data_IF_685599738076
#
_entry.id   IF_685599738076
#
_cell.length_a   1.000
_cell.length_b   1.000
_cell.length_c   1.000
_cell.angle_alpha   90.00
_cell.angle_beta   90.00
_cell.angle_gamma   90.00
#
_symmetry.space_group_name_H-M   'P 1'
#
loop_
_entity.id
_entity.type
_entity.pdbx_description
1 polymer ?
#
# COMPACT_ATOMS: atom_id res chain seq x y z
N UNK A 1 6.02 34.01 4.76
CA UNK A 1 5.77 33.13 5.74
C UNK A 1 6.71 32.61 6.59
N UNK A 2 6.65 32.95 8.19
CA UNK A 2 7.43 32.93 9.16
C UNK A 2 7.89 31.49 9.50
N UNK A 3 9.36 30.86 9.17
CA UNK A 3 10.21 29.97 9.38
C UNK A 3 9.51 28.27 10.17
N UNK A 4 9.18 29.30 11.61
CA UNK A 4 8.46 28.65 12.33
C UNK A 4 7.11 27.87 12.24
N UNK A 5 6.46 28.80 11.19
CA UNK A 5 5.11 28.30 10.86
C UNK A 5 5.09 26.89 9.78
N UNK A 6 6.20 27.17 8.98
CA UNK A 6 6.65 26.46 8.05
C UNK A 6 6.86 24.82 8.59
N UNK A 7 7.78 24.97 9.00
CA UNK A 7 8.10 23.63 10.01
C UNK A 7 7.32 23.04 10.58
N UNK A 8 6.34 23.99 11.50
CA UNK A 8 5.10 23.40 11.84
C UNK A 8 4.21 22.88 11.13
N UNK A 9 3.89 23.24 10.26
CA UNK A 9 2.90 22.68 9.19
C UNK A 9 3.17 21.68 8.55
N UNK A 10 4.35 21.31 8.12
CA UNK A 10 5.74 19.89 7.28
C UNK A 10 5.25 19.25 8.46
N UNK A 11 5.50 19.39 9.87
CA UNK A 11 5.68 18.25 10.96
C UNK A 11 4.15 17.65 10.74
N UNK A 12 3.14 18.29 11.07
CA UNK A 12 2.02 18.23 11.26
C UNK A 12 1.00 17.37 9.93
N UNK A 13 1.86 17.72 9.08
CA UNK A 13 1.29 17.18 7.79
C UNK A 13 1.96 15.85 7.62
N UNK A 14 3.00 15.82 8.03
CA UNK A 14 3.35 14.31 8.07
C UNK A 14 3.55 13.49 9.54
N UNK A 15 3.14 13.58 10.36
CA UNK A 15 2.77 13.10 11.37
C UNK A 15 1.06 12.97 11.51
N UNK A 16 0.70 13.67 11.38
CA UNK A 16 -0.99 13.55 11.53
C UNK A 16 -1.09 13.12 10.41
N UNK A 17 -0.69 13.43 9.30
CA UNK A 17 -0.94 12.03 7.83
C UNK A 17 -0.62 10.96 7.73
N UNK A 18 0.55 10.44 8.71
CA UNK A 18 0.65 9.46 8.80
C UNK A 18 -0.27 8.18 10.02
N UNK A 19 -0.24 8.69 10.83
CA UNK A 19 -1.37 8.40 12.23
C UNK A 19 -2.90 8.62 11.55
N UNK A 20 -3.48 9.68 10.70
CA UNK A 20 -4.26 9.62 10.33
C UNK A 20 -4.65 8.52 9.12
N UNK A 21 -3.72 8.10 8.30
CA UNK A 21 -3.66 7.33 7.36
C UNK A 21 -3.63 5.94 7.62
N UNK A 22 -3.08 5.66 8.45
CA UNK A 22 -3.13 4.27 9.01
C UNK A 22 -4.23 4.13 9.77
N UNK A 23 -4.70 4.95 10.80
CA UNK A 23 -6.21 4.94 11.51
C UNK A 23 -6.88 4.26 10.54
N UNK A 24 -6.99 5.51 9.44
CA UNK A 24 -8.11 5.17 8.17
C UNK A 24 -8.31 3.92 7.42
N UNK A 25 -6.88 3.70 7.18
CA UNK A 25 -6.53 2.53 6.64
C UNK A 25 -7.28 1.11 7.01
N UNK A 26 -7.04 0.89 8.54
CA UNK A 26 -7.66 -0.17 9.27
C UNK A 26 -8.69 -0.23 9.62
N UNK A 27 -9.35 1.04 9.63
CA UNK A 27 -11.22 1.09 9.94
C UNK A 27 -11.32 0.85 8.82
N UNK A 28 -11.23 1.23 7.17
CA UNK A 28 -11.29 0.35 6.11
C UNK A 28 -11.52 -0.96 5.93
N UNK A 29 -10.30 -2.10 6.36
CA UNK A 29 -10.38 -3.33 6.19
C UNK A 29 -11.29 -3.75 7.57
N UNK A 30 -11.81 -3.30 8.92
CA UNK A 30 -13.19 -3.55 9.49
C UNK A 30 -14.08 -3.31 8.83
N UNK A 31 -14.65 -1.92 7.92
CA UNK A 31 -15.42 -1.75 7.87
C UNK A 31 -15.85 -2.68 6.69
N UNK A 32 -14.65 -3.16 5.58
CA UNK A 32 -14.80 -3.96 4.85
C UNK A 32 -15.30 -5.38 5.14
N UNK A 33 -14.29 -5.87 5.98
CA UNK A 33 -14.99 -7.19 6.58
C UNK A 33 -16.46 -7.49 7.18
N UNK A 34 -16.91 -6.53 7.90
CA UNK A 34 -17.97 -6.46 8.57
C UNK A 34 -19.36 -6.00 7.74
N UNK A 35 -19.20 -5.81 6.14
CA UNK A 35 -19.88 -5.15 4.99
C UNK A 35 -19.95 -6.60 4.71
N UNK A 36 -18.94 -7.58 4.38
CA UNK A 36 -18.92 -8.64 3.65
C UNK A 36 -19.03 -9.75 4.67
N UNK A 37 -19.09 -10.04 6.02
CA UNK A 37 -18.78 -11.55 7.04
C UNK A 37 -19.32 -10.59 8.06
N UNK A 38 -20.55 -10.99 8.91
CA UNK A 38 -20.94 -10.92 9.86
C UNK A 38 -19.91 -12.19 11.16
N UNK A 39 -19.28 -11.00 12.13
CA UNK A 39 -18.61 -11.98 12.60
C UNK A 39 -17.18 -11.96 12.71
N UNK A 40 -16.46 -11.85 11.71
CA UNK A 40 -15.50 -12.12 11.29
C UNK A 40 -14.27 -10.76 11.98
N UNK A 41 -14.81 -10.09 12.22
CA UNK A 41 -13.55 -9.12 13.03
C UNK A 41 -13.37 -9.25 13.99
N UNK A 42 -12.38 -9.58 14.63
CA UNK A 42 -11.53 -10.26 16.05
C UNK A 42 -11.33 -8.97 16.85
N UNK A 43 -10.65 -8.29 16.53
CA UNK A 43 -9.89 -7.33 17.11
C UNK A 43 -9.15 -6.22 16.22
N UNK A 44 -9.05 -5.09 17.02
CA UNK A 44 -8.36 -3.78 16.33
C UNK A 44 -7.44 -3.28 17.66
N UNK A 45 -6.65 -2.53 16.99
CA UNK A 45 -4.93 -1.93 18.43
C UNK A 45 -4.30 -1.31 17.79
N UNK A 46 -3.38 -0.91 18.36
CA UNK A 46 -2.24 -0.35 18.11
C UNK A 46 -1.07 -1.05 18.67
N UNK A 47 0.19 -0.96 17.52
CA UNK A 47 1.09 -1.56 17.62
C UNK A 47 2.53 -1.20 17.76
N UNK A 48 3.83 -0.94 18.77
CA UNK A 48 4.69 -1.12 17.80
C UNK A 48 5.76 -1.60 17.07
N UNK A 49 6.26 -1.35 15.73
CA UNK A 49 6.86 -2.00 15.22
C UNK A 49 8.04 -1.57 15.28
N UNK A 50 8.99 -2.24 16.08
CA UNK A 50 10.29 -1.57 16.32
C UNK A 50 10.42 0.08 16.79
N UNK A 51 10.77 1.47 15.89
CA UNK A 51 10.48 2.43 16.45
C UNK A 51 9.28 3.27 15.56
N UNK A 52 8.53 2.45 14.92
CA UNK A 52 7.19 3.01 14.25
C UNK A 52 6.00 2.64 15.00
N UNK A 53 5.27 3.49 15.20
CA UNK A 53 3.45 2.83 15.44
C UNK A 53 3.06 2.51 14.12
N UNK A 54 1.98 1.61 14.64
CA UNK A 54 1.29 1.20 13.73
C UNK A 54 -0.30 0.89 14.62
N UNK A 55 -0.94 0.72 13.38
CA UNK A 55 -2.20 0.32 14.18
C UNK A 55 -2.56 -0.84 13.27
N UNK A 56 -3.35 -2.18 13.52
CA UNK A 56 -3.65 -3.54 12.81
C UNK A 56 -5.60 -3.42 13.05
N UNK A 57 -5.48 -4.11 12.36
CA UNK A 57 -7.40 -4.93 12.63
C UNK A 57 -7.13 -6.49 12.24
N UNK A 58 -7.18 -7.46 12.93
CA UNK A 58 -7.13 -8.98 13.25
C UNK A 58 -8.77 -9.18 12.39
N UNK A 59 -8.62 -10.11 11.49
CA UNK A 59 -9.43 -10.53 10.84
C UNK A 59 -9.45 -11.97 10.50
N UNK A 60 -10.07 -12.53 10.90
CA UNK A 60 -10.79 -13.94 10.47
C UNK A 60 -11.29 -14.27 8.98
N UNK A 61 -10.70 -14.24 7.92
CA UNK A 61 -11.05 -14.29 6.76
C UNK A 61 -10.70 -15.83 6.76
N UNK A 62 -10.89 -16.65 6.86
CA UNK A 62 -10.96 -18.20 6.69
C UNK A 62 -12.27 -19.14 6.16
N UNK A 63 -13.41 -18.32 6.28
CA UNK A 63 -14.48 -19.09 6.67
C UNK A 63 -15.24 -17.95 5.01
N UNK A 64 -14.30 -17.15 4.70
CA UNK A 64 -14.74 -15.86 2.98
C UNK A 64 -14.09 -17.08 1.88
N UNK A 65 -15.23 -18.26 1.43
CA UNK A 65 -14.79 -18.98 0.21
C UNK A 65 -15.14 -17.81 -1.06
N UNK A 66 -15.86 -16.70 -1.03
CA UNK A 66 -15.96 -16.25 -2.45
C UNK A 66 -14.24 -15.24 -2.10
N UNK A 67 -13.66 -15.86 -3.05
CA UNK A 67 -11.98 -15.09 -3.70
C UNK A 67 -11.84 -13.36 -3.84
N UNK A 68 -13.17 -12.69 -4.73
CA UNK A 68 -13.28 -11.60 -4.70
C UNK A 68 -13.72 -10.31 -3.68
N UNK A 69 -14.40 -11.32 -2.92
CA UNK A 69 -14.65 -10.40 -1.49
C UNK A 69 -13.73 -10.40 -0.32
N UNK A 70 -12.70 -11.53 -0.09
CA UNK A 70 -11.67 -11.80 0.59
C UNK A 70 -10.60 -10.29 -0.07
N UNK A 71 -10.78 -10.41 -1.46
CA UNK A 71 -9.79 -9.60 -2.06
C UNK A 71 -10.11 -8.08 -1.53
N UNK A 72 -11.46 -7.87 -1.36
CA UNK A 72 -11.90 -6.46 -1.24
C UNK A 72 -11.90 -6.38 0.42
N UNK A 73 -11.74 -6.81 0.99
CA UNK A 73 -11.89 -6.73 2.24
C UNK A 73 -10.08 -6.48 2.73
N UNK A 74 -9.36 -7.29 1.90
CA UNK A 74 -7.59 -6.74 2.17
C UNK A 74 -7.42 -5.28 1.06
N UNK A 75 -8.12 -4.73 0.07
CA UNK A 75 -7.45 -4.23 -0.70
C UNK A 75 -8.30 -2.44 0.36
N UNK A 76 -9.48 -2.74 0.88
CA UNK A 76 -9.86 -1.37 1.67
C UNK A 76 -9.13 -0.37 2.38
N UNK A 77 -8.36 -1.22 2.51
CA UNK A 77 -6.95 -0.35 3.75
C UNK A 77 -6.52 0.43 2.46
N UNK A 78 -6.17 -0.10 1.52
CA UNK A 78 -5.23 0.87 0.31
C UNK A 78 -6.10 2.14 -0.21
N UNK A 79 -7.32 1.44 -0.58
CA UNK A 79 -8.62 1.94 -1.19
C UNK A 79 -9.00 3.15 -0.58
N UNK A 80 -9.12 3.17 0.59
CA UNK A 80 -9.34 4.20 2.17
C UNK A 80 -8.04 5.14 1.64
N UNK A 81 -6.60 5.03 1.35
CA UNK A 81 -5.99 5.75 1.70
C UNK A 81 -5.93 6.62 0.36
N UNK A 82 -6.20 6.06 -0.76
CA UNK A 82 -6.08 6.68 -1.49
C UNK A 82 -6.95 7.55 -1.59
N UNK A 83 -8.58 7.24 -1.40
CA UNK A 83 -10.01 8.49 -1.64
C UNK A 83 -9.07 9.47 -0.42
N UNK A 84 -8.58 8.93 0.62
CA UNK A 84 -8.33 10.33 1.55
C UNK A 84 -7.03 10.95 0.77
N UNK A 85 -6.43 10.85 0.23
CA UNK A 85 -5.26 11.75 -0.92
C UNK A 85 -5.96 12.45 -1.50
N UNK A 86 -7.33 11.92 -2.13
CA UNK A 86 -7.76 12.82 -3.37
C UNK A 86 -9.47 13.52 -2.84
N UNK A 87 -9.76 13.40 -1.59
CA UNK A 87 -10.31 14.26 -0.65
C UNK A 87 -9.57 15.27 -0.24
N UNK A 88 -8.56 15.02 0.30
CA UNK A 88 -7.26 16.09 0.94
C UNK A 88 -7.00 16.78 -0.28
N UNK A 89 -6.94 16.23 -1.77
CA UNK A 89 -6.36 17.46 -2.80
C UNK A 89 -7.09 18.12 -3.00
N UNK A 90 -8.63 17.59 -3.49
CA UNK A 90 -9.89 18.54 -3.82
C UNK A 90 -9.97 20.04 -2.59
N UNK A 91 -10.20 19.63 -1.43
CA UNK A 91 -10.10 20.56 -0.35
C UNK A 91 -8.86 21.54 -0.43
N UNK A 92 -7.53 20.99 -0.77
CA UNK A 92 -6.53 21.93 -0.71
C UNK A 92 -7.08 22.88 -2.36
N UNK A 93 -7.20 22.20 -3.26
CA UNK A 93 -7.46 23.12 -4.48
C UNK A 93 -8.49 23.89 -4.37
N UNK A 94 -9.58 23.72 -3.52
CA UNK A 94 -10.76 24.39 -3.31
C UNK A 94 -10.75 25.63 -2.30
N UNK A 95 -9.41 25.62 -1.48
CA UNK A 95 -9.28 26.65 0.12
C UNK A 95 -8.78 27.71 -1.02
N UNK A 96 -9.41 29.30 -0.37
CA UNK A 96 -8.16 29.94 -0.86
C UNK A 96 -6.60 30.40 0.23
N UNK A 97 -6.03 30.50 -0.70
CA UNK A 97 -4.77 31.02 0.17
C UNK A 97 -4.51 32.08 1.56
N UNK A 98 -5.90 33.19 1.42
CA UNK A 98 -5.38 33.91 2.57
C UNK A 98 -7.03 33.48 4.09
N UNK A 99 -7.48 32.30 3.76
CA UNK A 99 -8.21 31.58 4.91
C UNK A 99 -7.15 30.92 5.62
N UNK A 100 -7.72 30.63 6.93
CA UNK A 100 -7.51 29.96 8.05
C UNK A 100 -7.16 28.26 7.51
N UNK A 101 -7.92 27.99 6.64
CA UNK A 101 -7.30 26.55 6.25
C UNK A 101 -5.95 26.43 5.00
N UNK A 102 -5.83 27.75 4.23
CA UNK A 102 -5.23 28.04 3.27
C UNK A 102 -4.04 28.29 4.10
N UNK A 103 -3.85 28.48 5.36
CA UNK A 103 -2.02 28.30 6.25
C UNK A 103 -2.01 26.68 6.04
N UNK A 104 -3.05 26.05 5.93
CA UNK A 104 -2.52 24.22 6.36
C UNK A 104 -2.29 23.72 4.90
N UNK A 105 -2.36 24.68 3.94
CA UNK A 105 -2.08 23.83 2.32
C UNK A 105 -1.28 22.55 2.44
N UNK A 106 0.37 23.53 3.26
CA UNK A 106 1.45 22.74 3.27
C UNK A 106 1.35 21.32 3.73
N UNK A 107 0.33 21.39 5.65
CA UNK A 107 0.07 20.46 5.75
C UNK A 107 -0.69 19.04 4.67
N UNK A 108 -1.56 19.53 4.67
CA UNK A 108 -2.51 18.44 3.86
C UNK A 108 -1.49 18.14 2.34
N UNK A 109 -0.88 19.08 2.25
CA UNK A 109 -0.35 18.39 0.63
C UNK A 109 0.68 17.16 1.87
N UNK A 110 1.69 17.15 2.23
CA UNK A 110 2.45 16.06 3.00
C UNK A 110 1.44 15.29 3.66
N UNK A 111 0.33 15.56 3.91
CA UNK A 111 -0.99 14.05 4.33
C UNK A 111 -1.17 13.40 2.85
N UNK A 112 -1.51 14.28 2.14
CA UNK A 112 -1.54 13.69 0.61
C UNK A 112 -0.74 12.64 0.55
N UNK A 113 0.68 13.04 0.53
CA UNK A 113 1.72 12.35 -0.19
C UNK A 113 1.94 11.22 0.72
N UNK A 114 1.83 11.25 2.04
CA UNK A 114 1.92 10.32 3.32
C UNK A 114 1.01 8.97 2.70
N UNK A 115 -0.20 9.56 2.58
CA UNK A 115 -1.22 8.76 2.11
C UNK A 115 -1.17 7.75 1.10
N UNK A 116 -0.76 8.15 -0.49
CA UNK A 116 -0.55 7.49 -1.25
C UNK A 116 0.74 7.02 -0.82
N UNK A 117 1.77 7.17 -0.02
CA UNK A 117 3.21 6.29 0.41
C UNK A 117 2.41 5.23 0.88
N UNK A 118 1.86 4.74 1.96
CA UNK A 118 1.01 3.99 2.69
C UNK A 118 -0.15 3.16 1.73
N UNK A 119 -0.60 3.52 0.61
CA UNK A 119 -0.76 2.82 -0.24
C UNK A 119 -0.40 2.06 -0.97
N UNK A 120 0.50 2.76 -1.67
CA UNK A 120 1.42 1.94 -2.68
C UNK A 120 2.65 0.81 -1.46
N UNK A 121 3.02 1.40 -0.55
CA UNK A 121 3.45 -0.09 0.51
C UNK A 121 2.92 -0.71 0.52
N UNK A 122 1.33 -0.63 0.65
CA UNK A 122 0.35 -1.82 1.30
C UNK A 122 -0.15 -3.00 -0.17
N UNK A 123 0.25 -2.15 -1.24
CA UNK A 123 -0.24 -2.99 -2.51
C UNK A 123 0.98 -3.51 -2.66
N UNK A 124 1.88 -3.63 -1.89
CA UNK A 124 3.52 -4.48 -2.55
C UNK A 124 2.79 -5.60 -2.59
N UNK A 125 3.53 -6.49 -3.42
CA UNK A 125 3.75 -8.05 -2.96
C UNK A 125 4.61 -8.86 -1.82
N UNK A 126 5.09 -7.72 -0.79
CA UNK A 126 5.57 -8.18 0.41
C UNK A 126 5.15 -8.69 1.22
N UNK A 127 5.61 -9.80 1.78
CA UNK A 127 4.85 -10.25 3.20
C UNK A 127 4.44 -9.77 3.89
N UNK A 128 3.12 -10.16 4.46
CA UNK A 128 2.44 -9.86 5.13
C UNK A 128 1.85 -8.10 5.37
N UNK A 129 1.89 -8.01 3.88
CA UNK A 129 1.40 -6.45 2.93
C UNK A 129 -0.08 -6.90 2.34
N UNK A 130 -0.99 -5.98 2.40
CA UNK A 130 -2.09 -6.44 1.67
C UNK A 130 -2.38 -6.48 0.49
N UNK A 131 -1.46 -6.41 -0.19
CA UNK A 131 -1.40 -6.69 -1.80
C UNK A 131 -0.91 -8.31 -2.16
N UNK A 132 -0.36 -8.77 -1.10
CA UNK A 132 0.07 -10.16 -1.19
C UNK A 132 -1.24 -11.04 -0.93
N UNK A 133 -1.31 -10.21 0.55
CA UNK A 133 -2.76 -11.00 0.56
C UNK A 133 -4.11 -10.93 -0.28
N UNK A 134 -3.63 -10.07 -0.81
CA UNK A 134 -4.97 -9.60 -1.65
C UNK A 134 -4.81 -10.74 -3.44
N UNK A 135 -3.60 -10.55 -3.52
CA UNK A 135 -3.14 -11.81 -4.47
C UNK A 135 -3.30 -13.24 -4.23
N UNK A 136 -2.75 -13.42 -3.01
CA UNK A 136 -3.25 -15.11 -2.14
C UNK A 136 -4.73 -15.26 -2.37
N UNK A 137 -5.60 -14.24 -1.91
CA UNK A 137 -7.30 -14.47 -2.18
C UNK A 137 -7.30 -14.18 -3.36
N UNK A 138 -7.08 -13.70 -4.40
CA UNK A 138 -7.58 -14.04 -6.29
C UNK A 138 -6.96 -15.11 -6.74
N UNK A 139 -5.77 -15.69 -6.61
CA UNK A 139 -4.86 -16.14 -7.55
C UNK A 139 -4.40 -17.74 -6.58
N UNK A 140 -4.84 -17.18 -5.05
CA UNK A 140 -4.53 -19.13 -4.50
C UNK A 140 -2.62 -18.77 -4.28
N UNK A 141 -2.41 -18.90 -2.82
CA UNK A 141 -0.80 -19.10 -2.15
C UNK A 141 -0.28 -19.38 -3.21
N UNK A 142 -0.61 -21.30 -3.60
CA UNK A 142 0.43 -21.59 -4.41
C UNK A 142 1.08 -20.99 -5.78
N UNK A 143 0.67 -20.39 -5.81
CA UNK A 143 1.32 -19.01 -7.26
C UNK A 143 1.87 -17.96 -6.90
N UNK A 144 1.63 -17.36 -5.90
CA UNK A 144 2.92 -16.57 -5.11
C UNK A 144 3.68 -16.62 -4.44
N UNK A 145 3.96 -18.46 -4.20
CA UNK A 145 4.79 -18.72 -3.85
C UNK A 145 5.45 -19.24 -4.88
N UNK A 146 5.04 -20.07 -5.57
CA UNK A 146 5.88 -20.25 -7.11
C UNK A 146 6.73 -19.55 -7.94
N UNK A 147 6.16 -17.67 -7.96
CA UNK A 147 6.72 -17.09 -8.43
C UNK A 147 7.80 -17.05 -7.44
N UNK A 148 8.00 -16.64 -6.29
CA UNK A 148 8.97 -16.32 -5.54
C UNK A 148 10.26 -17.30 -5.54
N UNK A 149 9.62 -18.46 -5.73
CA UNK A 149 10.75 -19.82 -5.77
C UNK A 149 11.29 -20.40 -6.95
N UNK A 150 10.59 -19.63 -8.27
CA UNK A 150 10.93 -19.17 -9.90
C UNK A 150 11.81 -18.42 -9.57
N UNK A 151 11.75 -17.02 -9.24
CA UNK A 151 12.60 -16.13 -9.06
C UNK A 151 14.31 -16.64 -8.30
N UNK A 152 13.96 -17.04 -7.35
CA UNK A 152 14.98 -17.83 -6.41
C UNK A 152 16.06 -18.76 -7.35
N UNK A 153 15.12 -19.45 -7.87
CA UNK A 153 16.10 -20.60 -9.32
C UNK A 153 16.89 -19.63 -10.40
N UNK A 154 16.08 -18.82 -10.75
CA UNK A 154 16.95 -17.95 -12.03
C UNK A 154 18.59 -17.22 -10.64
N UNK A 155 18.66 -17.32 -10.04
CA UNK A 155 19.60 -16.38 -8.96
C UNK A 155 21.08 -17.09 -9.74
N UNK A 156 21.03 -18.64 -9.95
CA UNK A 156 22.73 -19.02 -10.18
C UNK A 156 21.98 -19.77 -12.15
N UNK A 157 23.00 -19.84 -12.59
CA UNK A 157 23.44 -20.56 -13.85
C UNK A 157 23.28 -22.25 -13.82
N UNK A 158 23.71 -22.58 -12.65
CA UNK A 158 23.09 -23.93 -12.74
C UNK A 158 21.71 -24.46 -12.44
N UNK A 159 21.10 -23.67 -11.38
CA UNK A 159 19.83 -23.76 -11.12
C UNK A 159 18.72 -23.42 -12.46
N UNK A 160 19.23 -22.38 -13.07
CA UNK A 160 18.58 -21.81 -14.00
C UNK A 160 18.41 -23.20 -14.87
N UNK A 161 19.66 -23.72 -15.53
CA UNK A 161 19.80 -24.49 -16.60
C UNK A 161 18.67 -25.94 -16.29
N UNK A 162 19.14 -26.09 -15.10
CA UNK A 162 18.19 -27.70 -14.68
C UNK A 162 16.86 -26.87 -14.58
N UNK A 163 16.11 -25.92 -14.51
CA UNK A 163 14.82 -25.21 -14.23
C UNK A 163 14.40 -25.59 -15.09
N UNK A 164 14.99 -25.05 -16.52
CA UNK A 164 14.27 -25.26 -17.92
C UNK A 164 14.72 -26.41 -18.34
N UNK A 165 15.34 -27.32 -18.01
CA UNK A 165 15.33 -28.58 -18.59
C UNK A 165 14.40 -29.32 -18.20
N UNK A 166 14.00 -28.91 -16.88
CA UNK A 166 12.76 -29.89 -16.06
C UNK A 166 11.57 -29.42 -16.53
N UNK A 167 11.28 -28.01 -16.88
CA UNK A 167 9.93 -27.64 -17.30
C UNK A 167 9.56 -26.82 -18.76
N UNK A 168 10.23 -26.85 -19.72
CA UNK A 168 10.04 -26.37 -21.07
C UNK A 168 9.59 -25.72 -21.24
N UNK A 169 8.53 -24.97 -21.86
CA UNK A 169 7.95 -24.01 -22.35
C UNK A 169 7.40 -23.28 -21.21
N UNK A 170 6.43 -24.25 -20.20
CA UNK A 170 5.67 -24.02 -19.26
C UNK A 170 7.04 -23.15 -18.20
N UNK A 171 8.42 -23.52 -18.36
CA UNK A 171 9.46 -23.07 -17.23
C UNK A 171 9.38 -21.34 -17.80
N UNK A 172 9.63 -21.36 -18.99
CA UNK A 172 9.16 -19.55 -19.81
C UNK A 172 8.20 -18.85 -19.22
N UNK A 173 6.70 -19.74 -19.40
CA UNK A 173 5.71 -19.02 -18.63
C UNK A 173 6.11 -18.53 -17.40
N UNK A 174 5.87 -19.61 -16.74
CA UNK A 174 5.79 -19.11 -14.85
C UNK A 174 7.44 -18.10 -14.76
N UNK A 175 8.72 -18.15 -15.29
CA UNK A 175 9.13 -17.15 -15.42
C UNK A 175 8.60 -15.43 -15.96
N UNK A 176 8.17 -15.63 -17.00
CA UNK A 176 7.05 -14.13 -17.33
C UNK A 176 6.74 -13.84 -16.18
N UNK A 177 5.70 -14.94 -15.57
CA UNK A 177 4.62 -14.46 -14.81
C UNK A 177 5.44 -13.89 -13.45
N UNK A 178 6.54 -14.50 -13.27
CA UNK A 178 7.07 -14.15 -11.84
C UNK A 178 7.63 -12.92 -12.11
N UNK A 179 8.49 -12.77 -13.35
CA UNK A 179 8.45 -11.36 -13.45
C UNK A 179 8.28 -10.14 -13.57
N UNK A 180 6.64 -10.37 -13.86
CA UNK A 180 5.53 -9.45 -14.15
C UNK A 180 5.14 -8.79 -12.38
N UNK A 181 5.34 -10.39 -11.65
CA UNK A 181 4.53 -9.78 -10.34
C UNK A 181 5.99 -8.89 -9.61
N UNK A 182 7.29 -9.23 -10.14
CA UNK A 182 8.65 -8.45 -9.49
C UNK A 182 8.52 -7.18 -9.77
N UNK A 183 7.95 -7.08 -11.30
CA UNK A 183 8.11 -5.27 -11.66
C UNK A 183 7.17 -4.31 -11.06
N UNK A 184 5.51 -5.52 -10.66
CA UNK A 184 4.83 -4.98 -10.03
C UNK A 184 5.18 -4.35 -8.49
N UNK A 185 6.10 -5.49 -7.97
CA UNK A 185 6.19 -4.89 -6.58
C UNK A 185 7.32 -3.66 -6.37
N UNK A 186 8.23 -3.61 -7.62
CA UNK A 186 9.25 -2.48 -7.45
C UNK A 186 9.40 -1.70 -8.12
N UNK A 187 8.59 -1.88 -9.62
CA UNK A 187 8.98 -0.31 -10.37
C UNK A 187 7.87 0.03 -10.02
N UNK A 188 6.66 0.12 -9.76
CA UNK A 188 5.46 0.86 -9.81
C UNK A 188 5.60 1.92 -8.06
N UNK A 189 5.91 0.83 -7.19
CA UNK A 189 6.57 1.96 -6.46
C UNK A 189 7.75 3.35 -6.66
N UNK A 190 8.45 2.98 -7.18
CA UNK A 190 9.80 3.60 -8.09
C UNK A 190 9.08 4.61 -8.37
N UNK A 191 8.06 4.47 -9.76
CA UNK A 191 7.79 4.93 -10.39
C UNK A 191 7.08 6.58 -9.63
N UNK A 192 6.28 6.04 -8.35
CA UNK A 192 5.59 6.90 -7.47
C UNK A 192 6.18 7.19 -7.02
N UNK A 193 6.95 6.64 -6.21
CA UNK A 193 8.44 7.56 -5.16
C UNK A 193 9.03 9.17 -6.59
N UNK A 194 8.99 8.41 -7.24
CA UNK A 194 9.85 9.39 -8.69
C UNK A 194 8.82 10.68 -9.03
N UNK A 195 7.63 10.24 -9.58
CA UNK A 195 6.80 11.55 -9.44
C UNK A 195 6.31 12.23 -7.88
N UNK A 196 6.40 11.68 -6.83
CA UNK A 196 6.17 12.54 -5.79
C UNK A 196 7.28 13.38 -5.56
N UNK A 197 8.58 12.99 -6.08
CA UNK A 197 9.56 13.57 -5.72
C UNK A 197 10.05 15.20 -6.75
N UNK A 198 9.46 14.37 -7.60
CA UNK A 198 9.26 16.08 -8.82
C UNK A 198 8.26 16.72 -8.53
N UNK A 199 6.79 16.53 -8.12
CA UNK A 199 6.20 17.15 -7.49
C UNK A 199 6.35 17.91 -6.25
N UNK A 200 7.11 17.27 -5.26
CA UNK A 200 7.29 18.09 -4.41
C UNK A 200 8.38 18.95 -4.66
N UNK A 201 9.67 18.79 -5.83
CA UNK A 201 10.51 19.67 -6.12
C UNK A 201 10.06 20.91 -6.70
N UNK A 202 9.07 21.01 -7.69
CA UNK A 202 8.51 21.02 -8.33
C UNK A 202 6.87 22.31 -6.95
N UNK A 203 6.97 22.41 -6.41
CA UNK A 203 6.25 23.09 -5.36
C UNK A 203 7.67 23.64 -4.34
N UNK A 204 8.23 23.63 -4.47
CA UNK A 204 9.87 24.33 -4.02
C UNK A 204 10.63 25.29 -4.76
N UNK A 205 10.54 25.08 -6.43
CA UNK A 205 11.25 25.89 -6.91
C UNK A 205 10.30 27.44 -7.37
#
# INVERSE_FOLDING_TARGET
MNCNYFFANVITGIVGGLLLGMILHEVGHAIACLANMKGAFLEAGFMIRGILPGAYVMIDATDVTNRRKKAQIYLAGIEVNLLLSGLLMILMTSVRENSFLGEWKIAMLYAVVQNVILALINISLVENFDGEHTMRALFGGPIVDAAKANLKQMSSSKKRRNYFRKNGLNGIANICTSVVVLVFQIFIPLLILAEISIFVGGVFS
#
